data_IF_220146262864
#
_entry.id   IF_220146262864
#
_cell.length_a   1.000
_cell.length_b   1.000
_cell.length_c   1.000
_cell.angle_alpha   90.00
_cell.angle_beta   90.00
_cell.angle_gamma   90.00
#
_symmetry.space_group_name_H-M   'P 1'
#
loop_
_entity.id
_entity.type
_entity.pdbx_description
1 polymer ?
#
# COMPACT_ATOMS: atom_id res chain seq x y z
N UNK A 1 12.02 -14.41 -15.49
CA UNK A 1 10.72 -14.08 -16.20
C UNK A 1 9.40 -13.05 -15.44
N UNK A 2 9.56 -12.21 -16.47
CA UNK A 2 8.22 -11.38 -15.83
C UNK A 2 6.78 -11.78 -15.62
N UNK A 3 6.31 -11.79 -13.94
CA UNK A 3 5.15 -12.82 -13.99
C UNK A 3 4.05 -12.62 -14.62
N UNK A 4 2.87 -13.37 -14.79
CA UNK A 4 2.17 -13.55 -15.80
C UNK A 4 1.03 -12.00 -15.47
N UNK A 5 1.02 -11.95 -14.47
CA UNK A 5 0.71 -10.06 -13.85
C UNK A 5 1.15 -9.02 -14.47
N UNK A 6 2.68 -9.08 -14.17
CA UNK A 6 3.58 -7.79 -15.09
C UNK A 6 3.25 -7.73 -16.40
N UNK A 7 3.22 -9.16 -17.34
CA UNK A 7 3.15 -9.43 -18.62
C UNK A 7 1.86 -8.71 -18.99
N UNK A 8 0.75 -9.59 -18.23
CA UNK A 8 -0.68 -8.61 -18.77
C UNK A 8 -0.80 -6.95 -18.78
N UNK A 9 -0.09 -6.24 -17.94
CA UNK A 9 0.15 -4.98 -17.73
C UNK A 9 0.66 -4.47 -18.87
N UNK A 10 1.73 -5.11 -19.30
CA UNK A 10 2.42 -4.74 -20.21
C UNK A 10 1.47 -5.05 -21.68
N UNK A 11 0.82 -5.66 -21.74
CA UNK A 11 -0.12 -5.70 -23.72
C UNK A 11 -0.95 -4.80 -22.93
N UNK A 12 -1.34 -4.45 -21.81
CA UNK A 12 -2.05 -3.05 -21.87
C UNK A 12 -1.56 -1.67 -22.44
N UNK A 13 0.15 -1.53 -21.96
CA UNK A 13 0.89 -0.67 -22.69
C UNK A 13 0.90 -0.36 -24.03
N UNK A 14 1.15 -1.58 -23.88
CA UNK A 14 1.10 -2.09 -26.08
C UNK A 14 0.06 -2.34 -26.27
N UNK A 15 -1.66 -2.06 -25.71
CA UNK A 15 -2.90 -2.05 -26.76
C UNK A 15 -2.95 -0.52 -27.13
N UNK A 16 -4.28 -0.21 -27.14
CA UNK A 16 -4.46 1.35 -27.20
C UNK A 16 -4.27 2.33 -26.30
N UNK A 17 -3.29 1.77 -25.26
CA UNK A 17 -2.36 3.22 -25.01
C UNK A 17 -1.29 3.50 -25.99
N UNK A 18 -0.80 2.82 -26.43
CA UNK A 18 0.31 3.44 -27.59
C UNK A 18 -0.36 4.12 -28.58
N UNK A 19 -1.49 3.78 -28.95
CA UNK A 19 -2.28 4.18 -29.37
C UNK A 19 -2.44 5.73 -29.45
N UNK A 20 -3.07 5.89 -28.40
CA UNK A 20 -3.53 7.30 -28.05
C UNK A 20 -1.81 8.16 -27.63
N UNK A 21 -1.06 7.26 -27.25
CA UNK A 21 0.22 7.97 -27.58
C UNK A 21 0.69 8.96 -28.11
N UNK A 22 0.45 7.85 -29.50
CA UNK A 22 0.95 8.11 -30.92
C UNK A 22 0.12 8.94 -31.16
N UNK A 23 -1.25 9.06 -31.47
CA UNK A 23 -2.10 10.16 -31.71
C UNK A 23 -1.75 11.20 -31.25
N UNK A 24 -1.61 11.40 -29.66
CA UNK A 24 -1.29 12.21 -28.49
C UNK A 24 0.11 13.47 -29.33
N UNK A 25 1.37 12.69 -29.94
CA UNK A 25 1.95 12.73 -30.43
C UNK A 25 2.22 13.72 -31.69
N UNK A 26 1.18 13.10 -32.46
CA UNK A 26 0.72 13.63 -33.75
C UNK A 26 -0.12 15.29 -33.56
N UNK A 27 -0.59 15.17 -32.27
CA UNK A 27 -1.64 16.69 -32.21
C UNK A 27 -0.84 17.64 -31.52
N UNK A 28 0.65 17.14 -30.95
CA UNK A 28 1.43 17.81 -29.96
C UNK A 28 0.88 18.83 -29.15
N UNK A 29 1.59 19.89 -28.84
CA UNK A 29 1.34 20.91 -27.77
C UNK A 29 0.94 20.17 -26.43
N UNK A 30 0.02 20.79 -25.88
CA UNK A 30 -0.83 20.33 -24.38
C UNK A 30 -0.81 18.99 -24.16
N UNK A 31 -1.42 18.37 -25.45
CA UNK A 31 -2.01 17.11 -25.31
C UNK A 31 -0.78 15.91 -25.60
N UNK A 32 0.13 16.05 -26.10
CA UNK A 32 1.32 15.92 -25.90
C UNK A 32 1.84 15.74 -24.65
N UNK A 33 2.18 16.39 -24.60
CA UNK A 33 2.74 16.53 -22.76
C UNK A 33 2.09 16.22 -21.65
N UNK A 34 0.62 16.02 -21.97
CA UNK A 34 -0.27 14.88 -21.07
C UNK A 34 0.15 13.81 -20.54
N UNK A 35 -0.01 13.71 -22.67
CA UNK A 35 0.62 12.05 -22.58
C UNK A 35 1.22 11.49 -22.54
N UNK A 36 2.40 12.53 -21.84
CA UNK A 36 4.13 12.16 -21.74
C UNK A 36 4.15 11.98 -20.07
N UNK A 37 2.78 13.14 -19.56
CA UNK A 37 3.06 12.28 -17.78
C UNK A 37 2.09 11.09 -17.60
N UNK A 38 0.95 10.78 -18.80
CA UNK A 38 0.49 9.96 -18.52
C UNK A 38 0.87 8.70 -18.25
N UNK A 39 2.32 8.59 -19.17
CA UNK A 39 3.20 7.34 -19.76
C UNK A 39 3.95 7.46 -18.45
N UNK A 40 4.80 8.19 -18.15
CA UNK A 40 5.42 8.06 -16.85
C UNK A 40 4.67 7.77 -15.09
N UNK A 41 3.45 7.58 -15.46
CA UNK A 41 2.49 7.61 -14.14
C UNK A 41 2.35 6.30 -14.57
N UNK A 42 2.16 5.53 -15.44
CA UNK A 42 1.94 3.59 -16.49
C UNK A 42 3.58 2.77 -16.06
N UNK A 43 4.17 4.09 -16.49
CA UNK A 43 5.45 3.30 -16.20
C UNK A 43 6.09 3.10 -14.70
N UNK A 44 5.32 4.24 -13.55
CA UNK A 44 5.87 4.19 -12.05
C UNK A 44 5.09 3.06 -11.73
N UNK A 45 3.66 3.00 -12.13
CA UNK A 45 2.41 1.86 -11.88
C UNK A 45 2.89 0.22 -12.16
N UNK A 46 4.22 0.23 -13.39
CA UNK A 46 4.56 -0.91 -13.92
C UNK A 46 5.45 -1.09 -12.64
N UNK A 47 6.15 -0.14 -12.63
CA UNK A 47 7.75 -0.52 -11.94
C UNK A 47 7.03 -1.08 -10.52
N UNK A 48 5.98 -1.15 -9.91
CA UNK A 48 5.31 -1.05 -8.51
C UNK A 48 4.88 -2.67 -8.63
N UNK A 49 4.17 -3.09 -9.92
CA UNK A 49 3.73 -4.26 -9.88
C UNK A 49 5.07 -5.17 -9.97
N UNK A 50 6.09 -5.22 -10.73
CA UNK A 50 7.03 -5.96 -10.78
C UNK A 50 7.83 -5.67 -9.45
N UNK A 51 8.10 -4.63 -8.72
CA UNK A 51 8.14 -5.15 -7.83
C UNK A 51 7.53 -5.93 -6.76
N UNK A 52 6.16 -5.53 -6.49
CA UNK A 52 5.28 -6.56 -6.13
C UNK A 52 5.49 -8.31 -6.59
N UNK A 53 5.32 -8.08 -7.46
CA UNK A 53 5.52 -9.97 -8.23
C UNK A 53 6.64 -10.64 -7.57
N UNK A 54 7.27 -9.98 -6.88
CA UNK A 54 8.87 -10.79 -6.51
C UNK A 54 8.84 -10.73 -4.95
N UNK A 55 7.46 -10.55 -4.49
CA UNK A 55 7.46 -10.02 -3.03
C UNK A 55 5.97 -11.21 -2.62
N UNK A 56 6.76 -11.64 -1.09
CA UNK A 56 5.32 -12.60 -0.94
C UNK A 56 4.25 -10.97 -0.33
N UNK A 57 3.21 -10.99 -0.50
CA UNK A 57 2.44 -10.24 0.27
C UNK A 57 2.25 -10.48 1.93
N UNK A 58 2.39 -9.46 2.76
CA UNK A 58 2.90 -9.58 4.17
C UNK A 58 1.37 -9.24 4.48
N UNK A 59 0.61 -10.56 4.57
CA UNK A 59 -0.48 -10.68 4.25
C UNK A 59 -1.75 -12.22 5.43
N UNK A 60 -2.60 -12.01 5.09
CA UNK A 60 -3.58 -13.13 5.81
C UNK A 60 -3.18 -14.48 5.35
N UNK A 61 -2.55 -14.28 4.44
CA UNK A 61 -1.81 -16.13 4.21
C UNK A 61 -1.38 -16.43 4.91
N UNK A 62 0.27 -15.41 5.51
CA UNK A 62 1.22 -15.97 6.48
C UNK A 62 0.51 -16.15 7.35
N UNK A 63 -0.58 -15.37 7.88
CA UNK A 63 -1.22 -15.44 9.53
C UNK A 63 -1.85 -17.10 9.08
N UNK A 64 -2.47 -17.50 8.35
CA UNK A 64 -3.56 -18.05 8.13
C UNK A 64 -2.59 -19.64 8.16
N UNK A 65 -1.75 -20.15 7.21
CA UNK A 65 -0.58 -21.12 7.44
C UNK A 65 -0.24 -20.83 8.64
N UNK A 66 -0.20 -20.09 9.91
CA UNK A 66 0.90 -20.11 11.06
C UNK A 66 -0.43 -19.96 12.10
N UNK A 67 -1.92 -20.33 12.26
CA UNK A 67 -2.81 -20.65 13.02
C UNK A 67 -2.39 -20.92 13.71
N UNK A 68 -1.67 -21.82 14.34
CA UNK A 68 -1.14 -22.36 15.95
C UNK A 68 -0.04 -21.48 16.69
N UNK A 69 0.22 -20.47 15.89
CA UNK A 69 1.29 -19.63 16.52
C UNK A 69 1.02 -18.91 18.13
N UNK A 70 1.94 -19.08 18.84
CA UNK A 70 1.68 -18.56 20.56
C UNK A 70 2.06 -16.48 20.06
N UNK A 71 2.41 -16.50 19.20
CA UNK A 71 2.28 -14.75 18.05
C UNK A 71 1.16 -14.33 17.26
N UNK A 72 0.06 -15.26 17.60
CA UNK A 72 -0.83 -14.68 16.37
C UNK A 72 -1.48 -13.94 16.32
N UNK A 73 -2.01 -13.38 17.76
CA UNK A 73 -2.17 -11.89 17.33
C UNK A 73 -1.51 -10.78 17.15
N UNK A 74 0.07 -10.70 16.91
CA UNK A 74 0.65 -10.14 15.99
C UNK A 74 1.14 -10.46 14.91
N UNK A 75 0.56 -11.78 14.74
CA UNK A 75 0.54 -11.40 13.30
C UNK A 75 -1.13 -10.87 12.57
N UNK A 76 -1.55 -11.01 13.23
CA UNK A 76 -3.18 -10.38 12.81
C UNK A 76 -3.44 -9.02 12.85
N UNK A 77 -2.57 -8.67 13.82
CA UNK A 77 -2.12 -7.28 14.00
C UNK A 77 -1.76 -6.27 12.75
N UNK A 78 -0.61 -7.16 12.07
CA UNK A 78 0.00 -6.48 11.30
C UNK A 78 -0.78 -6.94 9.75
N UNK A 79 -1.31 -8.35 9.48
CA UNK A 79 -2.14 -8.35 8.38
C UNK A 79 -3.77 -7.98 8.30
N UNK A 80 -3.95 -7.06 9.24
CA UNK A 80 -5.57 -6.17 9.50
C UNK A 80 -4.60 -4.75 8.98
N UNK A 81 -3.18 -4.07 9.48
CA UNK A 81 -2.60 -2.92 9.88
C UNK A 81 -2.32 -2.41 8.38
N UNK A 82 -1.70 -3.25 7.76
CA UNK A 82 -0.60 -3.46 6.21
C UNK A 82 -1.64 -2.82 5.36
N UNK A 83 -3.32 -2.69 5.10
CA UNK A 83 -4.09 -2.43 4.59
C UNK A 83 -3.61 -0.69 4.36
N UNK A 84 -3.36 -0.69 5.38
CA UNK A 84 -3.08 1.14 5.25
C UNK A 84 -1.62 2.05 4.24
N UNK A 85 -1.25 1.09 3.96
CA UNK A 85 -0.11 1.16 2.76
C UNK A 85 -0.94 1.42 1.12
N UNK A 86 -2.04 1.07 1.50
CA UNK A 86 -3.34 1.44 0.32
C UNK A 86 -3.71 2.79 0.18
N UNK A 87 -3.38 3.66 1.00
CA UNK A 87 -3.83 5.19 0.99
C UNK A 87 -3.33 5.64 -0.30
N UNK A 88 -2.56 5.48 -1.22
CA UNK A 88 -2.23 6.10 -2.14
C UNK A 88 -3.11 5.75 -3.23
N UNK A 89 -4.19 4.67 -3.23
CA UNK A 89 -5.16 4.77 -4.09
C UNK A 89 -6.34 5.17 -3.67
N UNK A 90 -6.52 5.81 -2.34
CA UNK A 90 -7.57 6.05 -1.57
C UNK A 90 -8.06 7.21 -2.33
N UNK A 91 -9.63 7.56 -2.94
CA UNK A 91 -10.24 8.69 -3.08
C UNK A 91 -10.20 9.84 -3.03
N UNK A 92 -10.57 9.56 -1.69
CA UNK A 92 -10.73 11.40 -0.66
C UNK A 92 -10.09 10.49 0.92
N UNK A 93 -9.52 11.88 1.72
CA UNK A 93 -9.34 11.35 3.01
C UNK A 93 -8.48 9.80 3.29
N UNK A 94 -6.90 10.28 2.86
CA UNK A 94 -6.39 9.24 3.01
C UNK A 94 -6.01 8.72 4.08
N UNK A 95 -5.72 10.12 5.28
CA UNK A 95 -5.21 10.30 6.65
C UNK A 95 -6.92 9.12 7.40
N UNK A 96 -8.10 9.19 7.04
CA UNK A 96 -9.29 8.33 7.63
C UNK A 96 -8.90 7.42 7.56
N UNK A 97 -8.47 6.75 5.90
CA UNK A 97 -8.05 5.83 5.64
C UNK A 97 -7.05 4.82 6.40
N UNK A 98 -6.01 5.40 6.86
CA UNK A 98 -5.05 4.66 7.36
C UNK A 98 -5.36 4.44 8.57
N UNK A 99 -6.23 5.70 9.57
CA UNK A 99 -6.77 4.97 10.57
C UNK A 99 -7.56 4.37 10.88
N UNK A 100 -8.46 3.70 9.80
CA UNK A 100 -9.53 2.93 9.75
C UNK A 100 -8.41 1.51 10.21
N UNK A 101 -7.34 1.34 9.51
CA UNK A 101 -6.73 0.03 9.57
C UNK A 101 -5.44 0.19 11.06
N UNK A 102 -5.42 1.46 11.39
CA UNK A 102 -4.75 1.57 12.47
C UNK A 102 -5.74 0.79 13.88
N UNK A 103 -6.93 1.16 13.90
CA UNK A 103 -8.41 0.45 14.58
C UNK A 103 -8.17 -0.98 14.91
N UNK A 104 -8.36 -1.25 13.32
CA UNK A 104 -8.20 -2.52 12.77
C UNK A 104 -7.29 -3.34 13.22
N UNK A 105 -5.83 -2.99 13.47
CA UNK A 105 -4.56 -3.42 14.57
C UNK A 105 -4.87 -3.43 15.72
N UNK A 106 -5.48 -2.18 16.09
CA UNK A 106 -5.61 -2.10 18.01
C UNK A 106 -6.56 -3.27 18.54
N UNK A 107 -7.65 -3.48 17.57
CA UNK A 107 -7.74 -5.02 18.68
C UNK A 107 -7.59 -5.69 18.47
N UNK A 108 -6.17 -6.61 17.76
CA UNK A 108 -5.17 -7.28 17.78
C UNK A 108 -4.09 -7.07 18.88
N UNK A 109 -3.62 -5.60 18.82
CA UNK A 109 -2.49 -5.25 19.31
C UNK A 109 -3.41 -5.47 21.54
N UNK A 110 -4.16 -4.96 21.18
CA UNK A 110 -4.59 -5.08 22.65
C UNK A 110 -4.77 -6.61 23.30
N UNK A 111 -4.75 -7.01 22.67
CA UNK A 111 -5.33 -8.90 22.64
C UNK A 111 -3.40 -9.49 23.16
N UNK A 112 -2.32 -8.40 22.42
CA UNK A 112 -0.60 -9.14 22.59
C UNK A 112 -0.87 -8.38 24.07
N UNK A 113 -1.41 -6.54 24.10
CA UNK A 113 -1.09 -6.47 25.39
C UNK A 113 -1.63 -7.33 26.44
N UNK A 114 -2.44 -8.29 26.06
CA UNK A 114 -3.41 -8.79 27.08
C UNK A 114 -2.61 -9.96 27.25
N UNK A 115 -1.87 -11.03 26.94
CA UNK A 115 -1.87 -11.92 26.67
C UNK A 115 -0.16 -12.01 26.90
N UNK A 116 0.47 -10.98 27.09
CA UNK A 116 1.89 -10.67 27.45
C UNK A 116 2.25 -9.40 28.23
N UNK A 117 1.52 -9.11 29.16
CA UNK A 117 1.67 -8.25 30.18
C UNK A 117 2.59 -8.68 31.40
N UNK A 118 2.48 -9.47 31.77
CA UNK A 118 3.27 -10.24 32.89
C UNK A 118 4.60 -11.06 32.45
N UNK A 119 5.05 -10.98 31.04
CA UNK A 119 6.11 -12.02 30.58
C UNK A 119 6.72 -11.17 30.18
N UNK A 120 7.15 -10.54 28.92
CA UNK A 120 8.32 -9.78 28.24
C UNK A 120 7.83 -8.30 27.97
N UNK A 121 8.51 -7.41 28.00
CA UNK A 121 8.21 -6.23 27.84
C UNK A 121 8.04 -5.67 27.17
N UNK A 122 9.01 -6.42 25.49
CA UNK A 122 9.06 -6.46 24.41
C UNK A 122 8.02 -6.77 23.96
N UNK A 123 7.04 -7.21 23.57
CA UNK A 123 5.03 -7.34 23.04
C UNK A 123 4.94 -6.10 23.75
N UNK A 124 5.08 -5.22 24.77
CA UNK A 124 4.32 -4.28 24.35
C UNK A 124 4.83 -3.01 23.83
N UNK A 125 6.69 -2.99 23.66
CA UNK A 125 7.21 -2.15 22.55
C UNK A 125 6.71 -2.42 21.58
N UNK A 126 6.82 -3.79 21.09
CA UNK A 126 6.29 -3.82 19.46
C UNK A 126 5.07 -3.12 19.36
N UNK A 127 3.78 -3.60 19.84
CA UNK A 127 2.91 -2.41 19.99
C UNK A 127 2.92 -1.33 19.80
N UNK A 128 3.62 -0.48 20.95
CA UNK A 128 3.99 0.80 20.65
C UNK A 128 4.42 1.34 19.52
N UNK A 129 5.45 0.31 19.07
CA UNK A 129 5.97 0.57 17.98
C UNK A 129 5.46 0.84 16.23
N UNK A 130 4.86 -0.61 16.61
CA UNK A 130 3.77 -0.90 15.21
C UNK A 130 2.50 0.58 14.93
N UNK A 131 2.33 0.40 16.37
CA UNK A 131 1.05 1.48 16.22
C UNK A 131 1.78 3.02 16.01
N UNK A 132 2.53 3.32 16.21
CA UNK A 132 3.07 4.03 15.81
C UNK A 132 4.14 4.65 14.65
N UNK A 133 4.25 3.55 13.85
CA UNK A 133 4.83 3.63 12.69
C UNK A 133 3.44 4.21 11.54
N UNK A 134 1.77 3.60 11.90
CA UNK A 134 1.11 3.60 11.16
C UNK A 134 0.72 4.80 11.89
N UNK A 135 0.39 5.37 13.02
CA UNK A 135 0.19 6.71 13.19
C UNK A 135 0.93 7.92 12.92
N UNK A 136 2.19 7.89 12.22
CA UNK A 136 3.22 8.72 11.53
C UNK A 136 2.75 8.64 10.30
N UNK A 137 2.36 7.37 9.56
CA UNK A 137 1.56 7.14 8.27
C UNK A 137 0.66 8.02 8.10
N UNK A 138 -0.25 8.18 8.68
CA UNK A 138 -1.71 8.63 9.32
C UNK A 138 -1.15 10.66 9.09
N UNK A 139 -0.47 10.73 10.06
CA UNK A 139 0.08 12.04 10.29
C UNK A 139 0.51 12.90 9.15
N UNK A 140 1.32 11.96 7.74
CA UNK A 140 2.11 12.30 6.57
C UNK A 140 1.45 12.36 5.65
N UNK A 141 0.08 11.23 5.95
CA UNK A 141 -0.84 11.51 4.61
C UNK A 141 -1.73 12.79 5.02
N UNK A 142 -2.31 12.98 6.05
CA UNK A 142 -2.80 14.64 6.27
C UNK A 142 -2.23 15.90 6.14
N UNK A 143 -0.93 15.77 6.33
CA UNK A 143 -0.13 16.86 6.14
C UNK A 143 0.31 17.20 4.92
N UNK A 144 0.59 16.03 3.77
CA UNK A 144 0.99 16.29 2.30
C UNK A 144 0.01 15.79 1.45
N UNK A 145 -0.83 15.23 1.79
CA UNK A 145 -2.29 14.26 1.11
C UNK A 145 -3.48 14.36 1.20
N UNK A 146 -3.75 15.59 2.19
CA UNK A 146 -5.02 15.98 2.58
C UNK A 146 -6.27 15.41 2.34
N UNK A 147 -6.55 15.57 0.82
CA UNK A 147 -7.54 15.23 -0.01
C UNK A 147 -7.72 13.44 -0.55
N UNK A 148 -6.29 13.93 -1.34
CA UNK A 148 -6.06 11.96 -2.14
C UNK A 148 -4.61 12.32 -2.21
N UNK A 149 -4.07 11.64 -3.19
CA UNK A 149 -2.45 11.50 -3.28
C UNK A 149 -2.19 12.56 -4.42
N UNK A 150 -1.12 13.54 -3.95
CA UNK A 150 -0.73 14.82 -4.53
C UNK A 150 -0.04 14.33 -5.60
N UNK A 151 0.04 14.55 -6.97
CA UNK A 151 1.24 14.93 -7.87
C UNK A 151 2.15 15.71 -7.82
N UNK A 152 3.19 15.40 -8.71
CA UNK A 152 4.26 16.47 -8.45
C UNK A 152 4.20 17.70 -9.24
N UNK A 153 4.54 18.56 -9.23
CA UNK A 153 4.27 20.12 -10.02
C UNK A 153 5.54 19.78 -10.59
#
# INVERSE_FOLDING_TARGET
MASASVQGYDEVLKGQFAVYKKISEQIGGDVKEQSDLVKQALDAERAFLVTAAGRAKPSQEFRNKNRGSKQFNHLSSVSEGIGALGWVVAPMKPDAFVKEKINAAEFYTNRVLKDFKDQDAKHADWVKAFLGALKELEAYTKKHHSAALTWGK
#
